data_IF_187097065410
#
_entry.id   IF_187097065410
#
_cell.length_a   1.000
_cell.length_b   1.000
_cell.length_c   1.000
_cell.angle_alpha   90.00
_cell.angle_beta   90.00
_cell.angle_gamma   90.00
#
_symmetry.space_group_name_H-M   'P 1'
#
loop_
_entity.id
_entity.type
_entity.pdbx_description
1 polymer ?
#
# COMPACT_ATOMS: atom_id res chain seq x y z
N UNK A 1 -9.22 -9.94 30.50
CA UNK A 1 -9.93 -9.68 28.98
C UNK A 1 -9.52 -8.40 28.48
N UNK A 2 -9.10 -7.07 29.02
CA UNK A 2 -8.46 -5.90 28.79
C UNK A 2 -7.22 -5.84 28.33
N UNK A 3 -6.59 -6.20 29.86
CA UNK A 3 -5.06 -6.41 29.75
C UNK A 3 -4.27 -7.49 28.89
N UNK A 4 -4.79 -8.28 28.64
CA UNK A 4 -4.11 -9.81 27.92
C UNK A 4 -4.35 -8.55 26.09
N UNK A 5 -5.20 -8.13 25.78
CA UNK A 5 -5.21 -7.54 24.28
C UNK A 5 -4.57 -6.36 24.35
N UNK A 6 -4.10 -5.68 25.66
CA UNK A 6 -3.07 -4.75 25.61
C UNK A 6 -1.61 -5.40 25.22
N UNK A 7 -1.53 -6.36 26.09
CA UNK A 7 -0.30 -6.81 26.01
C UNK A 7 0.25 -7.86 25.05
N UNK A 8 -0.92 -8.31 24.04
CA UNK A 8 -0.74 -8.95 22.84
C UNK A 8 -0.53 -7.82 21.84
N UNK A 9 -1.10 -6.58 21.72
CA UNK A 9 -0.64 -4.70 20.90
C UNK A 9 0.58 -4.73 21.09
N UNK A 10 0.96 -4.19 22.18
CA UNK A 10 2.30 -4.13 22.33
C UNK A 10 3.22 -4.89 22.21
N UNK A 11 3.37 -6.23 22.63
CA UNK A 11 4.45 -7.29 21.60
C UNK A 11 4.42 -6.86 20.32
N UNK A 12 3.12 -7.19 19.64
CA UNK A 12 2.84 -6.96 18.16
C UNK A 12 4.20 -5.39 17.66
N UNK A 13 3.97 -4.48 18.31
CA UNK A 13 4.92 -3.58 17.74
C UNK A 13 6.27 -3.68 18.17
N UNK A 14 6.40 -4.31 19.74
CA UNK A 14 7.99 -4.54 20.10
C UNK A 14 8.57 -5.44 18.87
N UNK A 15 8.08 -6.41 18.09
CA UNK A 15 8.84 -7.25 17.12
C UNK A 15 8.56 -6.68 15.99
N UNK A 16 7.90 -5.92 15.05
CA UNK A 16 8.27 -4.74 14.63
C UNK A 16 9.43 -4.31 14.57
N UNK A 17 9.60 -3.36 15.70
CA UNK A 17 10.68 -2.47 15.95
C UNK A 17 11.80 -3.02 16.11
N UNK A 18 11.51 -3.92 16.66
CA UNK A 18 13.17 -5.05 17.13
C UNK A 18 13.29 -5.56 15.56
N UNK A 19 12.69 -6.06 14.31
CA UNK A 19 13.28 -5.84 13.03
C UNK A 19 14.10 -5.05 12.47
N UNK A 20 13.22 -3.57 12.75
CA UNK A 20 13.54 -2.60 12.14
C UNK A 20 15.23 -2.37 12.96
N UNK A 21 15.11 -1.83 14.16
CA UNK A 21 16.29 -1.97 14.71
C UNK A 21 17.58 -2.98 14.15
N UNK A 22 16.81 -3.81 13.83
CA UNK A 22 18.12 -5.05 13.87
C UNK A 22 18.50 -5.05 12.32
N UNK A 23 17.61 -4.90 11.21
CA UNK A 23 18.25 -4.41 10.13
C UNK A 23 18.97 -2.95 10.40
N UNK A 24 18.45 -1.86 10.56
CA UNK A 24 19.29 -1.19 10.87
C UNK A 24 20.07 -1.17 11.26
N UNK A 25 20.82 -2.07 12.27
CA UNK A 25 22.16 -2.08 12.81
C UNK A 25 22.74 -2.73 11.57
N UNK A 26 22.29 -3.89 11.08
CA UNK A 26 22.84 -5.01 10.31
C UNK A 26 23.95 -4.21 9.20
N UNK A 27 22.78 -3.06 8.83
CA UNK A 27 22.98 -2.39 7.35
C UNK A 27 24.13 -1.46 7.75
N UNK A 28 23.96 -0.57 8.90
CA UNK A 28 24.44 0.40 10.04
C UNK A 28 26.20 -0.14 9.79
N UNK A 29 26.29 -1.36 10.12
CA UNK A 29 27.63 -1.99 10.04
C UNK A 29 28.38 -2.32 9.02
N UNK A 30 27.65 -2.75 8.08
CA UNK A 30 28.05 -2.93 6.88
C UNK A 30 28.40 -2.10 5.52
N UNK A 31 27.72 -0.58 6.36
CA UNK A 31 27.43 0.49 5.15
C UNK A 31 27.94 1.68 6.34
N UNK A 32 29.16 2.25 5.69
CA UNK A 32 28.96 4.16 6.61
C UNK A 32 28.47 4.99 6.13
N UNK A 33 27.22 4.88 5.16
CA UNK A 33 26.31 5.88 5.00
C UNK A 33 25.21 5.56 5.29
N UNK A 34 24.82 4.24 5.97
CA UNK A 34 23.39 3.69 6.27
C UNK A 34 23.05 4.79 7.10
N UNK A 35 23.87 4.80 8.40
CA UNK A 35 23.08 5.95 9.54
C UNK A 35 23.32 7.08 9.34
N UNK A 36 23.42 8.13 8.38
CA UNK A 36 23.80 9.43 8.03
C UNK A 36 21.87 9.60 8.16
N UNK A 37 21.61 11.05 8.57
CA UNK A 37 20.49 11.46 8.65
C UNK A 37 19.88 11.53 6.99
N UNK A 38 21.12 12.04 6.06
CA UNK A 38 19.89 11.63 5.04
C UNK A 38 19.79 10.18 4.21
N UNK A 39 20.01 9.29 4.69
CA UNK A 39 19.80 8.15 3.94
C UNK A 39 18.04 7.94 4.93
N UNK A 40 18.06 8.40 6.19
CA UNK A 40 16.38 8.10 6.62
C UNK A 40 15.74 9.21 5.99
N UNK A 41 16.14 10.03 5.87
CA UNK A 41 15.53 11.44 4.46
C UNK A 41 14.81 10.31 3.44
N UNK A 42 15.93 10.34 2.51
CA UNK A 42 15.57 9.69 1.52
C UNK A 42 14.36 8.76 1.40
N UNK A 43 14.72 7.54 2.73
CA UNK A 43 13.73 6.72 2.90
C UNK A 43 11.85 6.79 3.04
N UNK A 44 12.45 7.99 3.50
CA UNK A 44 10.79 8.84 4.19
C UNK A 44 10.83 9.71 2.94
N UNK A 45 11.14 10.02 1.80
CA UNK A 45 10.60 10.20 0.82
C UNK A 45 10.41 9.73 -0.22
N UNK A 46 10.66 8.54 -0.07
CA UNK A 46 10.82 7.07 -1.52
C UNK A 46 9.09 5.95 -0.61
N UNK A 47 8.73 6.58 0.54
CA UNK A 47 8.05 5.38 0.76
C UNK A 47 6.26 6.01 0.78
N UNK A 48 5.98 7.46 -0.09
CA UNK A 48 5.04 7.84 0.31
C UNK A 48 3.62 6.61 -0.63
N UNK A 49 4.02 6.48 -1.82
CA UNK A 49 3.45 5.59 -3.01
C UNK A 49 3.21 4.71 -2.43
N UNK A 50 4.25 3.58 -1.41
CA UNK A 50 3.82 2.35 -1.30
C UNK A 50 2.97 2.44 -0.16
N UNK A 51 3.16 3.59 0.82
CA UNK A 51 2.95 3.49 2.31
C UNK A 51 0.67 4.01 1.82
N UNK A 52 0.29 4.86 0.94
CA UNK A 52 -0.73 4.86 1.01
C UNK A 52 -1.53 3.58 0.31
N UNK A 53 -0.64 2.71 -0.74
CA UNK A 53 -1.04 1.37 -1.40
C UNK A 53 -1.40 0.19 -0.09
N UNK A 54 -0.56 0.15 0.66
CA UNK A 54 -0.52 -0.48 1.95
C UNK A 54 -1.40 -0.18 2.93
N UNK A 55 -1.88 0.94 2.98
CA UNK A 55 -3.47 1.31 3.98
C UNK A 55 -4.77 0.93 3.07
N UNK A 56 -4.84 0.93 1.79
CA UNK A 56 -5.95 0.46 1.07
C UNK A 56 -5.72 -0.97 0.88
N UNK A 57 -4.61 -1.49 0.88
CA UNK A 57 -4.24 -2.69 0.89
C UNK A 57 -4.60 -3.86 2.36
N UNK A 58 -4.09 -2.70 3.36
CA UNK A 58 -4.82 -3.30 4.41
C UNK A 58 -6.42 -3.73 4.91
N UNK A 59 -7.08 -2.73 4.08
CA UNK A 59 -8.46 -2.47 4.21
C UNK A 59 -9.11 -3.71 3.70
N UNK A 60 -8.71 -3.84 2.43
CA UNK A 60 -9.04 -5.03 1.40
C UNK A 60 -8.45 -6.71 1.98
N UNK A 61 -7.63 -6.76 2.50
CA UNK A 61 -7.11 -7.88 3.50
C UNK A 61 -8.04 -7.94 4.56
N UNK A 62 -8.47 -6.71 5.21
CA UNK A 62 -9.33 -7.07 6.33
C UNK A 62 -10.69 -7.62 5.79
N UNK A 63 -10.71 -7.00 5.01
CA UNK A 63 -12.64 -7.69 4.41
C UNK A 63 -12.24 -9.24 4.05
N UNK A 64 -10.92 -9.95 3.52
CA UNK A 64 -10.90 -10.88 3.10
C UNK A 64 -10.60 -10.79 1.73
N UNK A 65 -10.30 -9.49 1.18
CA UNK A 65 -10.04 -9.69 -0.33
C UNK A 65 -8.49 -9.12 -0.49
N UNK A 66 -8.48 -9.74 -2.02
CA UNK A 66 -6.87 -9.14 -2.47
C UNK A 66 -7.40 -8.38 -3.52
N UNK A 67 -6.23 -7.60 -3.94
CA UNK A 67 -6.09 -6.09 -4.48
C UNK A 67 -5.08 -6.43 -5.17
N UNK A 68 -4.66 -7.43 -6.48
CA UNK A 68 -3.36 -7.22 -7.20
C UNK A 68 -3.33 -6.01 -8.43
N UNK A 69 -4.23 -5.48 -8.81
CA UNK A 69 -4.31 -4.66 -9.78
C UNK A 69 -3.83 -3.03 -8.75
N UNK A 70 -3.83 -2.52 -7.87
CA UNK A 70 -2.82 -1.00 -7.31
C UNK A 70 -1.76 -0.67 -7.66
N UNK A 71 -1.10 -1.59 -8.32
CA UNK A 71 0.29 -0.96 -8.87
C UNK A 71 0.10 -0.40 -10.42
N UNK A 72 -0.92 -1.12 -11.18
CA UNK A 72 -1.59 -1.07 -12.53
C UNK A 72 -2.38 0.31 -12.29
N UNK A 73 -3.29 0.83 -11.26
CA UNK A 73 -4.49 1.79 -11.28
C UNK A 73 -3.60 2.84 -10.72
N UNK A 74 -2.67 3.20 -9.78
CA UNK A 74 -1.17 3.96 -9.52
C UNK A 74 -0.81 3.86 -10.81
N UNK A 75 -0.15 3.38 -11.64
CA UNK A 75 0.48 3.86 -13.15
C UNK A 75 -0.82 4.62 -14.13
N UNK A 76 -2.04 3.96 -14.14
CA UNK A 76 -2.77 4.80 -14.58
C UNK A 76 -3.46 5.62 -14.41
N UNK A 77 -3.54 6.56 -12.82
CA UNK A 77 -3.58 7.21 -12.53
C UNK A 77 -2.58 8.67 -12.60
N UNK A 78 -1.44 8.00 -13.08
CA UNK A 78 -0.02 8.26 -12.93
C UNK A 78 -0.20 9.28 -14.80
N UNK A 79 -0.48 7.70 -15.37
CA UNK A 79 -0.50 8.49 -16.78
C UNK A 79 -1.82 9.54 -17.31
N UNK A 80 -3.02 9.54 -16.31
CA UNK A 80 -3.41 10.43 -16.76
C UNK A 80 -3.45 11.97 -15.89
N UNK A 81 -2.60 12.18 -15.45
CA UNK A 81 -2.17 13.05 -14.49
C UNK A 81 -1.31 13.26 -15.62
N UNK A 82 -0.04 12.93 -16.25
CA UNK A 82 0.70 13.15 -17.35
C UNK A 82 -0.45 13.70 -18.53
N UNK A 83 -1.07 12.88 -19.42
CA UNK A 83 -2.06 13.28 -20.05
C UNK A 83 -2.61 14.62 -20.10
N UNK A 84 -3.44 14.90 -18.49
CA UNK A 84 -3.74 16.37 -18.61
C UNK A 84 -2.74 17.89 -18.16
N UNK A 85 -1.90 17.48 -17.83
CA UNK A 85 -0.76 18.15 -17.63
C UNK A 85 -0.07 18.56 -19.02
N UNK A 86 0.55 17.67 -19.45
CA UNK A 86 1.57 18.07 -20.58
C UNK A 86 0.41 17.97 -21.96
N UNK A 87 -0.68 17.26 -21.93
CA UNK A 87 -1.70 17.31 -23.39
C UNK A 87 -2.31 18.01 -23.42
N UNK A 88 -2.87 18.66 -22.39
CA UNK A 88 -4.07 19.34 -22.16
C UNK A 88 -3.88 20.35 -21.28
N UNK A 89 -2.52 20.84 -20.57
CA UNK A 89 -2.36 21.70 -19.97
C UNK A 89 -2.63 22.50 -18.93
N UNK A 90 -3.51 21.05 -18.66
CA UNK A 90 -4.35 21.60 -17.07
C UNK A 90 -3.61 21.66 -15.70
N UNK A 91 -3.81 22.78 -14.55
CA UNK A 91 -3.13 22.72 -13.61
C UNK A 91 -3.47 21.63 -12.78
N UNK A 92 -2.39 21.63 -12.06
CA UNK A 92 -2.08 20.33 -10.90
C UNK A 92 -3.23 20.54 -10.04
N UNK A 93 -3.94 21.43 -9.41
CA UNK A 93 -4.92 21.11 -8.31
C UNK A 93 -6.16 20.93 -9.29
N UNK A 94 -6.53 21.02 -10.38
CA UNK A 94 -7.47 20.39 -11.07
C UNK A 94 -7.18 19.37 -11.68
N UNK A 95 -5.82 18.41 -12.00
CA UNK A 95 -5.97 16.76 -12.43
C UNK A 95 -5.94 15.97 -11.15
N UNK A 96 -5.67 16.27 -10.33
CA UNK A 96 -5.53 15.14 -8.94
C UNK A 96 -6.82 14.65 -8.31
N UNK A 97 -8.00 15.89 -8.49
CA UNK A 97 -9.56 15.01 -8.50
C UNK A 97 -9.35 13.86 -9.29
N UNK A 98 -9.23 13.86 -10.81
CA UNK A 98 -9.33 13.11 -11.82
C UNK A 98 -8.89 11.83 -11.73
N UNK A 99 -7.55 12.02 -11.12
CA UNK A 99 -6.36 11.05 -10.39
C UNK A 99 -7.20 10.44 -9.47
N UNK A 100 -7.74 10.81 -8.70
CA UNK A 100 -8.15 9.87 -7.26
C UNK A 100 -9.52 8.78 -7.59
N UNK A 101 -10.57 10.02 -9.12
CA UNK A 101 -11.60 9.67 -9.68
C UNK A 101 -11.41 8.63 -10.31
N UNK A 102 -10.33 8.75 -11.52
CA UNK A 102 -9.98 7.15 -11.89
C UNK A 102 -10.06 5.82 -11.14
N UNK A 103 -8.41 6.24 -9.55
CA UNK A 103 -8.54 5.23 -9.21
C UNK A 103 -9.69 4.64 -8.19
N UNK A 104 -10.50 5.39 -7.73
CA UNK A 104 -11.65 5.17 -7.40
C UNK A 104 -12.76 4.24 -8.24
N UNK A 105 -13.16 4.57 -9.24
CA UNK A 105 -14.06 3.99 -10.67
C UNK A 105 -13.18 2.77 -10.96
N UNK A 106 -11.89 2.20 -10.58
CA UNK A 106 -11.49 1.34 -10.79
C UNK A 106 -11.45 0.57 -9.79
N UNK A 107 -11.43 0.52 -8.60
CA UNK A 107 -12.04 0.42 -7.11
C UNK A 107 -13.49 0.03 -6.92
N UNK A 108 -14.55 0.38 -7.76
CA UNK A 108 -15.50 0.29 -8.03
C UNK A 108 -15.83 -0.80 -8.68
N UNK A 109 -15.10 -1.04 -9.77
CA UNK A 109 -15.37 -2.25 -10.70
C UNK A 109 -15.11 -3.36 -9.53
N UNK A 110 -13.83 -3.15 -9.36
CA UNK A 110 -12.89 -4.48 -8.81
C UNK A 110 -14.66 -5.02 -7.46
N UNK A 111 -14.18 -3.82 -6.81
CA UNK A 111 -15.33 -4.44 -5.62
C UNK A 111 -16.52 -4.81 -6.12
N UNK A 112 -17.06 -4.13 -7.07
CA UNK A 112 -18.67 -4.36 -7.42
C UNK A 112 -18.71 -5.64 -8.19
N UNK A 113 -17.97 -5.88 -9.31
CA UNK A 113 -17.79 -6.98 -9.57
C UNK A 113 -17.29 -8.30 -8.55
N UNK A 114 -16.33 -8.21 -8.12
CA UNK A 114 -16.27 -9.43 -6.63
C UNK A 114 -16.83 -9.84 -6.02
N UNK A 115 -18.36 -8.34 -5.33
CA UNK A 115 -19.12 -8.90 -4.52
C UNK A 115 -20.52 -9.47 -5.03
N UNK A 116 -21.06 -8.35 -5.78
CA UNK A 116 -22.01 -8.84 -6.71
C UNK A 116 -22.02 -9.43 -7.63
N UNK A 117 -21.05 -10.24 -8.27
CA UNK A 117 -21.04 -11.56 -9.36
C UNK A 117 -20.38 -12.69 -8.23
N UNK A 118 -20.11 -12.43 -7.25
CA UNK A 118 -19.45 -13.78 -6.10
C UNK A 118 -18.12 -14.41 -7.01
N UNK A 119 -17.30 -13.51 -7.81
CA UNK A 119 -15.98 -13.91 -8.03
C UNK A 119 -14.99 -13.55 -7.12
N UNK A 120 -14.27 -14.29 -6.84
CA UNK A 120 -12.96 -14.28 -5.68
C UNK A 120 -12.01 -12.56 -5.99
N UNK A 121 -11.92 -11.78 -5.31
CA UNK A 121 -11.14 -10.59 -5.61
C UNK A 121 -9.97 -10.47 -6.33
N UNK A 122 -9.01 -11.99 -6.39
CA UNK A 122 -7.84 -11.62 -6.79
C UNK A 122 -7.98 -12.25 -8.10
N UNK A 123 -8.81 -12.70 -8.45
CA UNK A 123 -9.15 -12.99 -10.17
C UNK A 123 -9.79 -11.84 -10.90
N UNK A 124 -10.90 -11.18 -10.43
CA UNK A 124 -11.10 -9.84 -10.75
C UNK A 124 -9.87 -9.35 -11.10
N UNK A 125 -9.28 -8.51 -9.85
CA UNK A 125 -8.26 -7.89 -9.80
C UNK A 125 -6.62 -8.04 -10.80
N UNK A 126 -6.75 -9.30 -10.85
CA UNK A 126 -5.63 -9.49 -12.26
C UNK A 126 -6.42 -9.24 -13.60
N UNK A 127 -7.32 -9.72 -13.51
CA UNK A 127 -7.84 -8.70 -14.96
C UNK A 127 -8.06 -7.72 -14.99
N UNK A 128 -8.03 -6.53 -13.62
CA UNK A 128 -8.09 -5.38 -13.54
C UNK A 128 -6.38 -4.62 -13.84
N UNK A 129 -5.67 -5.27 -13.36
CA UNK A 129 -4.59 -5.22 -13.36
C UNK A 129 -4.26 -5.18 -14.89
N UNK A 130 -4.43 -6.22 -15.74
CA UNK A 130 -3.85 -5.86 -17.43
C UNK A 130 -4.73 -4.85 -17.88
N UNK A 131 -5.96 -4.44 -17.55
CA UNK A 131 -7.01 -3.65 -18.08
C UNK A 131 -6.16 -1.87 -17.90
N UNK A 132 -5.91 -1.90 -16.74
CA UNK A 132 -5.65 -0.67 -15.97
C UNK A 132 -3.89 -0.86 -16.88
N UNK A 133 -3.18 -1.40 -17.02
CA UNK A 133 -2.05 -1.59 -17.45
C UNK A 133 -2.02 -1.07 -18.99
N UNK A 134 -2.82 -2.10 -19.70
CA UNK A 134 -3.06 -1.78 -21.35
C UNK A 134 -3.47 -0.33 -21.55
N UNK A 135 -4.71 0.30 -20.15
CA UNK A 135 -5.24 1.84 -20.55
C UNK A 135 -4.03 2.62 -20.30
N UNK A 136 -3.02 2.73 -19.29
CA UNK A 136 -2.00 3.01 -19.02
C UNK A 136 -1.31 3.92 -20.53
N UNK A 137 -0.80 2.50 -20.75
CA UNK A 137 -0.50 2.28 -22.49
C UNK A 137 -1.01 3.44 -23.51
N UNK A 138 -2.17 3.52 -23.60
CA UNK A 138 -3.00 4.09 -24.70
C UNK A 138 -3.29 5.58 -24.27
N UNK A 139 -3.34 6.04 -23.01
CA UNK A 139 -3.21 7.13 -22.36
C UNK A 139 -1.63 8.12 -22.72
N UNK A 140 -0.87 7.02 -22.43
CA UNK A 140 0.32 7.91 -22.32
C UNK A 140 0.87 7.53 -24.10
N UNK A 141 0.36 7.09 -25.05
CA UNK A 141 0.77 6.56 -26.38
C UNK A 141 2.54 5.57 -25.86
N UNK A 142 2.36 4.46 -25.18
CA UNK A 142 3.38 3.83 -24.66
C UNK A 142 4.38 4.88 -24.69
N UNK A 143 4.26 6.30 -24.35
CA UNK A 143 5.68 7.09 -23.97
C UNK A 143 5.52 8.01 -22.58
N UNK A 144 6.87 7.64 -22.25
CA UNK A 144 6.52 8.48 -20.84
C UNK A 144 6.70 9.87 -21.07
N UNK A 145 5.55 11.19 -20.17
CA UNK A 145 5.20 12.08 -20.34
C UNK A 145 6.32 12.96 -18.63
N UNK A 146 6.91 13.42 -19.87
CA UNK A 146 7.47 14.73 -18.83
C UNK A 146 7.19 15.73 -18.35
N UNK A 147 6.88 16.03 -16.84
CA UNK A 147 5.80 16.94 -16.12
C UNK A 147 6.88 18.08 -15.97
N UNK A 148 8.01 17.34 -14.84
CA UNK A 148 8.86 19.01 -15.19
C UNK A 148 8.22 19.24 -13.39
N UNK A 149 8.84 20.90 -13.40
CA UNK A 149 8.72 21.35 -12.29
C UNK A 149 7.47 21.72 -11.39
N UNK A 150 6.34 21.30 -11.93
CA UNK A 150 4.77 21.69 -11.96
C UNK A 150 4.48 21.10 -10.83
N UNK A 151 5.02 19.46 -10.67
CA UNK A 151 4.79 18.54 -9.76
C UNK A 151 5.47 18.73 -8.37
N UNK A 152 7.10 19.06 -8.83
CA UNK A 152 7.99 19.46 -7.31
C UNK A 152 7.38 19.98 -6.08
N UNK A 153 6.20 20.68 -6.04
CA UNK A 153 5.57 21.05 -4.73
C UNK A 153 4.44 19.82 -4.20
N UNK A 154 4.70 18.67 -4.52
CA UNK A 154 4.11 17.60 -3.64
C UNK A 154 5.81 16.30 -3.26
N UNK A 155 6.03 16.55 -4.55
CA UNK A 155 7.34 15.65 -4.79
C UNK A 155 8.76 16.21 -3.06
N UNK A 156 8.95 17.46 -3.67
CA UNK A 156 10.37 17.99 -3.00
C UNK A 156 9.75 18.29 -1.62
N UNK A 157 11.12 17.91 -1.17
CA UNK A 157 11.55 18.39 0.96
C UNK A 157 10.69 19.26 1.09
N UNK A 158 9.95 19.48 1.54
CA UNK A 158 9.72 21.23 2.30
C UNK A 158 11.28 21.71 3.42
N UNK A 159 11.60 22.98 2.62
CA UNK A 159 12.44 23.66 3.27
C UNK A 159 12.59 23.34 4.98
N UNK A 160 13.61 22.72 5.67
CA UNK A 160 13.69 23.28 7.21
C UNK A 160 13.34 21.99 7.93
N UNK A 161 12.17 20.96 7.24
CA UNK A 161 12.00 20.21 7.80
C UNK A 161 12.41 18.73 6.85
N UNK A 162 12.46 18.52 5.67
CA UNK A 162 13.35 17.62 4.74
C UNK A 162 12.48 16.56 4.19
N UNK A 163 11.12 16.71 4.48
CA UNK A 163 9.83 15.53 3.94
C UNK A 163 9.47 16.32 3.38
N UNK A 164 8.86 15.42 2.05
CA UNK A 164 7.89 16.30 0.95
C UNK A 164 6.65 16.22 1.45
N UNK A 165 5.90 17.05 1.05
CA UNK A 165 4.22 16.94 1.19
C UNK A 165 3.67 15.29 0.80
N UNK A 166 4.45 14.89 -0.19
CA UNK A 166 4.11 13.59 -0.53
C UNK A 166 3.79 12.54 1.30
N UNK A 167 5.17 12.45 1.51
CA UNK A 167 5.47 11.80 2.98
C UNK A 167 4.50 12.14 4.15
N UNK A 168 3.94 13.32 3.74
CA UNK A 168 2.85 13.67 5.08
C UNK A 168 1.92 13.55 4.69
N UNK A 169 1.48 13.45 3.11
CA UNK A 169 -0.14 12.78 2.88
C UNK A 169 -0.28 11.44 3.15
N UNK A 170 0.92 10.57 3.45
CA UNK A 170 0.91 9.43 3.82
C UNK A 170 0.74 8.90 5.22
N UNK A 171 0.73 9.68 5.96
CA UNK A 171 0.99 10.15 7.23
C UNK A 171 -0.38 9.97 7.73
N UNK A 172 -0.62 11.15 6.86
CA UNK A 172 -2.54 11.22 6.74
C UNK A 172 -3.17 10.30 7.10
N UNK A 173 -3.23 9.79 5.75
CA UNK A 173 -3.85 8.59 5.13
C UNK A 173 -3.13 7.40 6.20
N UNK A 174 -2.32 6.89 6.88
CA UNK A 174 -2.19 6.14 7.68
C UNK A 174 -2.86 6.54 8.98
N UNK A 175 -2.79 7.53 9.60
CA UNK A 175 -3.84 7.38 10.59
C UNK A 175 -5.40 7.74 10.24
N UNK A 176 -5.57 8.30 9.51
CA UNK A 176 -7.16 8.03 8.80
C UNK A 176 -7.44 6.88 8.90
N UNK A 177 -6.87 5.69 7.93
CA UNK A 177 -7.24 4.34 7.93
C UNK A 177 -7.07 3.80 9.52
N UNK A 178 -6.50 4.39 9.86
CA UNK A 178 -6.22 3.96 11.39
C UNK A 178 -7.45 3.87 12.09
N UNK A 179 -7.89 4.97 12.26
CA UNK A 179 -8.91 5.79 12.46
C UNK A 179 -10.30 5.09 12.22
N UNK A 180 -10.30 4.80 11.09
CA UNK A 180 -11.63 4.26 10.31
C UNK A 180 -11.75 2.99 10.81
N UNK A 181 -10.11 2.12 10.32
CA UNK A 181 -10.45 0.87 11.29
C UNK A 181 -10.80 0.26 12.43
N UNK A 182 -10.27 0.98 13.47
CA UNK A 182 -10.12 1.02 14.73
C UNK A 182 -11.19 1.43 15.43
N UNK A 183 -11.74 2.53 15.03
CA UNK A 183 -12.61 3.32 15.55
C UNK A 183 -13.97 3.85 15.24
N UNK A 184 -14.71 3.60 14.01
CA UNK A 184 -15.70 3.50 13.33
C UNK A 184 -16.24 2.31 13.33
N UNK A 185 -17.90 2.48 13.19
CA UNK A 185 -18.49 1.52 12.69
C UNK A 185 -18.25 0.53 11.63
N UNK A 186 -18.02 1.73 10.58
CA UNK A 186 -17.46 0.89 9.29
C UNK A 186 -16.31 0.00 9.47
N UNK A 187 -15.04 0.08 10.23
CA UNK A 187 -14.07 -0.99 10.66
C UNK A 187 -14.36 -1.77 11.20
N UNK A 188 -15.65 -1.98 12.21
CA UNK A 188 -16.06 -3.44 12.90
C UNK A 188 -16.84 -4.05 11.99
N UNK A 189 -17.40 -3.70 10.99
CA UNK A 189 -17.95 -4.43 10.04
C UNK A 189 -16.87 -4.69 9.09
N UNK A 190 -16.01 -4.38 8.60
CA UNK A 190 -14.49 -4.94 7.60
C UNK A 190 -14.29 -5.93 8.64
N UNK A 191 -13.88 -6.07 9.69
CA UNK A 191 -13.16 -6.79 10.45
C UNK A 191 -14.17 -8.45 10.84
N UNK A 192 -15.61 -7.93 11.16
CA UNK A 192 -16.74 -9.09 11.28
C UNK A 192 -16.95 -9.62 9.84
N UNK A 193 -16.76 -8.83 8.77
CA UNK A 193 -17.04 -9.49 7.56
C UNK A 193 -16.04 -10.33 6.94
N UNK A 194 -14.80 -9.83 6.88
CA UNK A 194 -13.50 -10.66 7.17
C UNK A 194 -13.18 -11.95 7.95
N UNK A 195 -14.18 -11.82 9.35
CA UNK A 195 -13.94 -13.15 10.53
C UNK A 195 -15.15 -14.25 9.55
N UNK A 196 -15.98 -13.56 9.36
CA UNK A 196 -17.48 -14.35 9.12
C UNK A 196 -18.48 -13.85 8.34
N UNK A 197 -18.50 -13.69 6.84
CA UNK A 197 -19.15 -12.81 6.24
C UNK A 197 -20.91 -13.28 6.23
N UNK A 198 -20.54 -14.62 6.43
CA UNK A 198 -22.45 -15.26 6.62
C UNK A 198 -22.77 -15.00 7.41
N UNK A 199 -22.06 -14.94 8.65
CA UNK A 199 -22.74 -14.74 10.37
C UNK A 199 -23.36 -12.87 10.39
N UNK A 200 -22.44 -12.16 9.67
CA UNK A 200 -22.79 -10.73 9.37
C UNK A 200 -23.62 -10.39 8.33
N UNK A 201 -23.98 -11.20 7.41
CA UNK A 201 -25.28 -11.52 7.03
C UNK A 201 -26.73 -11.93 7.78
N UNK A 202 -26.35 -13.04 8.29
CA UNK A 202 -27.54 -13.86 9.19
C UNK A 202 -27.72 -12.58 10.59
N UNK A 203 -27.25 -12.08 10.81
CA UNK A 203 -27.38 -10.86 11.61
C UNK A 203 -27.75 -9.50 11.25
N UNK A 204 -28.68 -9.72 9.95
CA UNK A 204 -29.35 -8.55 9.12
C UNK A 204 -28.50 -7.32 8.46
N UNK A 205 -27.16 -7.47 8.60
CA UNK A 205 -26.37 -6.46 8.49
C UNK A 205 -25.41 -6.87 6.56
N UNK A 206 -25.92 -5.67 5.89
CA UNK A 206 -25.51 -6.02 4.68
C UNK A 206 -23.96 -5.69 4.29
N UNK A 207 -23.34 -6.93 3.98
CA UNK A 207 -21.67 -7.15 4.08
C UNK A 207 -21.38 -6.22 2.60
N UNK A 208 -22.12 -6.40 1.47
CA UNK A 208 -21.80 -5.80 -0.03
C UNK A 208 -21.51 -4.22 0.10
N UNK A 209 -22.10 -3.52 0.75
CA UNK A 209 -21.47 -1.63 0.78
C UNK A 209 -20.43 -1.44 1.08
N UNK A 210 -20.36 -2.32 2.35
CA UNK A 210 -19.12 -2.34 3.07
C UNK A 210 -17.64 -2.99 2.56
N UNK A 211 -17.51 -4.06 1.90
CA UNK A 211 -16.51 -4.62 0.82
C UNK A 211 -16.44 -3.89 -0.14
N UNK A 212 -17.59 -3.69 -1.30
CA UNK A 212 -17.40 -2.48 -2.19
C UNK A 212 -16.79 -1.33 -1.53
N UNK A 213 -16.88 -0.73 -0.70
CA UNK A 213 -16.43 0.69 -0.10
C UNK A 213 -14.89 0.67 -0.35
N UNK A 214 -14.43 -0.59 0.82
CA UNK A 214 -13.01 -0.96 0.66
C UNK A 214 -12.42 -1.04 -0.66
N UNK A 215 -13.34 -1.73 -1.49
CA UNK A 215 -11.70 -1.87 -2.87
C UNK A 215 -11.84 0.35 -3.56
N UNK A 216 -13.18 0.63 -3.13
CA UNK A 216 -13.67 1.80 -3.80
C UNK A 216 -12.40 3.11 -2.94
N UNK A 217 -12.16 2.58 -1.70
CA UNK A 217 -10.53 3.71 -0.44
C UNK A 217 -9.80 3.50 -1.49
N UNK A 218 -9.39 1.61 -1.67
CA UNK A 218 -8.27 1.65 -2.05
C UNK A 218 -7.89 2.01 -3.17
N UNK A 219 -8.67 2.08 -4.66
CA UNK A 219 -8.55 2.42 -5.49
C UNK A 219 -8.26 3.77 -5.74
N UNK A 220 -8.99 4.58 -4.18
CA UNK A 220 -8.83 6.19 -4.65
C UNK A 220 -7.08 6.38 -3.74
N UNK A 221 -6.88 5.17 -3.08
CA UNK A 221 -5.50 5.72 -2.29
C UNK A 221 -4.67 5.18 -3.59
N UNK A 222 -4.60 4.40 -4.17
CA UNK A 222 -4.13 4.12 -5.28
C UNK A 222 -3.87 5.09 -6.34
N UNK A 223 -4.74 6.21 -6.67
CA UNK A 223 -4.53 7.35 -7.33
C UNK A 223 -3.96 8.53 -6.65
N UNK A 224 -4.25 8.14 -5.53
CA UNK A 224 -3.07 9.42 -4.58
C UNK A 224 -1.69 9.05 -4.99
N UNK A 225 -1.30 7.54 -4.83
CA UNK A 225 -0.45 7.23 -4.84
C UNK A 225 0.49 7.69 -6.14
N UNK A 226 -0.40 7.67 -7.36
CA UNK A 226 -0.08 7.87 -8.51
C UNK A 226 0.46 9.41 -8.87
N UNK A 227 -0.50 10.14 -7.91
CA UNK A 227 0.34 11.76 -7.68
C UNK A 227 1.54 11.63 -7.29
N UNK A 228 1.50 11.30 -6.12
CA UNK A 228 2.87 11.02 -5.25
C UNK A 228 4.04 10.35 -6.38
N UNK A 229 3.89 9.05 -6.82
CA UNK A 229 4.87 8.78 -7.38
C UNK A 229 5.16 9.31 -8.63
N UNK A 230 4.32 10.45 -9.52
CA UNK A 230 4.65 11.02 -10.59
C UNK A 230 5.75 12.67 -9.90
N UNK A 231 4.65 13.27 -9.09
CA UNK A 231 5.63 13.78 -8.04
C UNK A 231 7.49 13.90 -7.66
N UNK A 232 7.25 12.52 -7.46
CA UNK A 232 8.68 12.29 -6.56
C UNK A 232 9.52 11.81 -8.02
N UNK A 233 8.89 11.93 -9.13
CA UNK A 233 10.08 11.49 -10.16
C UNK A 233 10.14 12.37 -11.21
N UNK A 234 8.57 13.19 -11.14
CA UNK A 234 8.40 14.70 -12.50
C UNK A 234 8.20 13.56 -13.78
N UNK A 235 7.68 12.65 -13.32
CA UNK A 235 7.22 12.01 -14.78
C UNK A 235 6.14 11.18 -14.86
N UNK A 236 5.84 10.83 -15.77
CA UNK A 236 4.40 9.93 -15.55
C UNK A 236 4.66 8.42 -16.75
N UNK A 237 5.31 7.28 -16.30
CA UNK A 237 5.96 6.57 -16.91
C UNK A 237 4.94 5.39 -17.37
N UNK A 238 4.10 5.01 -18.29
CA UNK A 238 3.40 3.88 -18.57
C UNK A 238 3.56 2.21 -17.91
N UNK A 239 5.03 1.99 -17.36
CA UNK A 239 5.65 0.95 -16.76
C UNK A 239 5.55 1.42 -14.89
N UNK A 240 5.50 2.36 -14.96
CA UNK A 240 5.62 2.98 -13.61
C UNK A 240 4.91 1.52 -12.43
N UNK A 241 5.21 1.31 -11.16
CA UNK A 241 4.81 1.00 -9.82
C UNK A 241 4.52 -1.01 -10.24
N UNK A 242 5.70 -1.81 -11.68
CA UNK A 242 5.33 -2.25 -11.65
C UNK A 242 5.79 -3.70 -10.40
N UNK A 243 4.98 -4.20 -9.82
CA UNK A 243 5.50 -5.36 -8.61
C UNK A 243 5.24 -4.82 -7.21
N UNK A 244 4.72 -3.41 -7.08
CA UNK A 244 4.18 -2.62 -5.86
C UNK A 244 3.55 -3.32 -5.15
N UNK A 245 2.52 -3.74 -6.03
CA UNK A 245 1.40 -4.68 -5.33
C UNK A 245 2.15 -6.09 -4.30
N UNK A 246 2.92 -6.77 -4.88
CA UNK A 246 3.55 -7.62 -4.05
C UNK A 246 4.11 -7.18 -2.84
N UNK A 247 5.07 -5.87 -2.66
CA UNK A 247 5.32 -5.36 -1.83
C UNK A 247 4.40 -4.82 -0.60
N UNK A 248 3.71 -4.11 -1.10
CA UNK A 248 2.05 -3.61 -0.70
C UNK A 248 1.69 -4.98 0.56
N UNK A 249 0.98 -6.40 -0.08
CA UNK A 249 0.87 -7.18 0.41
C UNK A 249 2.12 -7.89 1.80
N UNK A 250 3.60 -7.86 1.14
CA UNK A 250 4.18 -8.44 2.12
C UNK A 250 4.52 -7.68 3.37
N UNK A 251 3.75 -6.13 3.01
CA UNK A 251 4.21 -5.14 4.11
C UNK A 251 2.86 -5.58 5.11
N UNK A 252 1.81 -5.65 4.50
CA UNK A 252 0.77 -5.72 5.35
C UNK A 252 0.96 -7.15 6.17
N UNK A 253 1.39 -8.01 5.45
CA UNK A 253 1.53 -9.67 6.06
C UNK A 253 2.26 -9.47 7.23
N UNK A 254 4.04 -8.67 6.85
CA UNK A 254 4.96 -8.62 7.93
C UNK A 254 4.46 -7.75 9.27
N UNK A 255 3.48 -6.78 9.00
CA UNK A 255 2.49 -5.87 10.03
C UNK A 255 1.54 -6.74 10.55
N UNK A 256 1.37 -8.11 10.00
CA UNK A 256 0.76 -8.96 11.01
C UNK A 256 -0.90 -8.64 10.71
N UNK A 257 -1.38 -8.22 8.99
CA UNK A 257 -2.53 -8.02 8.82
C UNK A 257 -2.54 -9.63 7.79
N UNK A 258 -4.13 -9.84 8.18
CA UNK A 258 -4.61 -11.57 8.10
C UNK A 258 -4.38 -11.61 6.36
N UNK A 259 -4.00 -12.93 5.57
CA UNK A 259 -4.27 -12.94 4.51
C UNK A 259 -5.90 -13.84 4.21
N UNK A 260 -6.23 -14.11 5.59
CA UNK A 260 -7.39 -14.61 5.74
C UNK A 260 -8.74 -13.97 6.12
N UNK A 261 -8.26 -12.24 6.31
CA UNK A 261 -9.44 -11.89 6.72
C UNK A 261 -9.49 -11.37 8.10
N UNK A 262 -10.29 -10.67 8.82
CA UNK A 262 -10.89 -10.74 10.01
C UNK A 262 -9.56 -10.24 10.59
N UNK A 263 -8.23 -9.66 10.75
CA UNK A 263 -7.17 -8.88 12.00
C UNK A 263 -6.17 -8.42 10.28
N UNK A 264 -6.17 -7.14 10.82
CA UNK A 264 -5.18 -6.05 10.51
C UNK A 264 -5.17 -4.76 10.83
N UNK A 265 -4.01 -4.16 11.17
CA UNK A 265 -3.73 -2.81 11.32
C UNK A 265 -2.86 -2.20 10.60
N UNK A 266 -3.68 -1.11 10.44
CA UNK A 266 -2.89 -0.16 9.47
C UNK A 266 -1.32 0.72 9.96
N UNK A 267 -1.51 0.94 11.66
CA UNK A 267 0.12 1.40 11.86
C UNK A 267 1.02 0.29 11.76
N UNK A 268 0.68 -1.13 12.24
CA UNK A 268 1.65 -2.36 11.96
C UNK A 268 2.40 -2.39 10.33
N UNK A 269 0.49 -2.24 8.97
CA UNK A 269 1.36 -2.28 8.09
C UNK A 269 2.29 -1.31 7.54
N UNK A 270 1.99 0.05 8.00
CA UNK A 270 3.41 1.39 7.66
C UNK A 270 4.99 0.57 8.02
N UNK A 271 4.32 0.16 10.06
CA UNK A 271 5.80 -0.30 10.23
C UNK A 271 6.17 -1.65 9.35
N UNK A 272 5.61 -2.45 8.74
CA UNK A 272 6.20 -3.47 7.13
C UNK A 272 6.27 -2.38 6.30
N UNK A 273 5.89 -1.16 5.82
CA UNK A 273 6.32 -0.46 5.05
C UNK A 273 7.64 -0.08 5.45
N UNK A 274 8.05 0.16 6.22
CA UNK A 274 9.89 0.80 6.76
C UNK A 274 10.42 -0.24 6.59
N UNK A 275 10.35 -1.46 7.27
CA UNK A 275 10.80 -2.72 7.28
C UNK A 275 11.51 -2.91 5.55
N UNK A 276 10.42 -3.09 3.93
CA UNK A 276 10.86 -3.36 2.94
C UNK A 276 11.52 -2.11 2.64
N UNK A 277 11.38 -0.78 3.08
CA UNK A 277 12.10 -0.18 2.63
C UNK A 277 13.78 0.46 3.17
N UNK A 278 13.91 -0.16 4.25
CA UNK A 278 14.81 -0.31 5.10
C UNK A 278 15.86 -1.35 4.13
N UNK A 279 15.02 -2.64 4.51
CA UNK A 279 15.94 -3.83 3.34
C UNK A 279 16.12 -3.39 2.12
N UNK A 280 15.37 -2.35 1.51
CA UNK A 280 16.03 -2.58 -0.12
C UNK A 280 16.85 -1.22 -0.39
N UNK A 281 16.80 -0.32 0.39
CA UNK A 281 17.56 0.92 0.83
C UNK A 281 19.04 0.79 0.96
N UNK A 282 19.20 -0.54 1.93
CA UNK A 282 20.03 -0.94 2.96
C UNK A 282 21.08 -1.87 1.56
N UNK A 283 19.74 -2.96 0.63
CA UNK A 283 20.79 -3.33 -0.04
C UNK A 283 21.70 -2.60 -1.18
N UNK A 284 20.70 -1.38 -1.64
CA UNK A 284 20.89 -0.84 -2.49
C UNK A 284 22.48 -0.31 -2.51
N UNK A 285 22.52 0.24 -1.28
CA UNK A 285 24.01 0.54 -0.13
C UNK A 285 25.22 0.13 -0.73
N UNK A 286 24.79 -1.30 -0.28
CA UNK A 286 25.66 -2.50 -0.52
C UNK A 286 25.87 -2.77 -1.70
N UNK A 287 25.00 -2.34 -2.65
CA UNK A 287 25.63 -2.75 -4.42
C UNK A 287 24.83 -3.69 -4.43
N UNK A 288 23.46 -4.39 -4.25
CA UNK A 288 22.97 -5.54 -4.88
C UNK A 288 22.12 -4.57 -6.31
N UNK A 289 22.42 -5.47 -6.85
CA UNK A 289 21.68 -5.49 -7.69
C UNK A 289 20.16 -5.17 -8.00
N UNK A 290 19.02 -4.93 -8.79
CA UNK A 290 17.63 -4.87 -8.81
C UNK A 290 17.36 -6.57 -8.82
N UNK A 291 17.88 -7.46 -9.27
CA UNK A 291 17.13 -8.79 -9.52
C UNK A 291 17.40 -9.30 -8.35
N UNK A 292 19.05 -8.98 -7.58
CA UNK A 292 18.93 -9.51 -6.04
C UNK A 292 18.36 -8.59 -5.46
N UNK A 293 17.56 -7.46 -4.92
CA UNK A 293 16.61 -7.14 -4.46
C UNK A 293 15.71 -7.60 -4.04
N UNK A 294 15.29 -7.90 -5.42
CA UNK A 294 14.04 -8.80 -5.74
C UNK A 294 13.91 -9.97 -5.07
N UNK A 295 14.96 -10.55 -5.58
CA UNK A 295 15.01 -12.14 -4.94
C UNK A 295 14.88 -12.21 -3.55
N UNK A 296 15.85 -11.33 -2.51
CA UNK A 296 15.59 -11.13 -1.40
C UNK A 296 13.84 -10.67 -0.82
N UNK A 297 13.94 -9.58 -1.20
CA UNK A 297 12.28 -8.85 -1.04
C UNK A 297 11.57 -10.37 -1.12
N UNK A 298 11.13 -10.89 -1.98
CA UNK A 298 10.18 -12.25 -2.47
C UNK A 298 10.67 -13.43 -1.38
N UNK A 299 11.69 -13.36 -1.11
CA UNK A 299 12.41 -14.26 0.00
C UNK A 299 12.08 -14.20 1.56
N UNK A 300 11.74 -12.75 1.99
CA UNK A 300 11.39 -12.27 3.07
C UNK A 300 10.15 -12.16 2.78
N UNK A 301 9.00 -12.01 2.08
CA UNK A 301 7.71 -12.56 1.79
C UNK A 301 7.48 -13.59 2.52
N UNK A 302 7.94 -14.74 1.54
CA UNK A 302 7.41 -16.24 1.86
C UNK A 302 8.45 -16.83 3.59
N UNK A 303 8.96 -16.16 3.82
CA UNK A 303 9.35 -16.21 5.01
C UNK A 303 8.40 -15.69 6.21
N UNK A 304 8.02 -14.54 5.90
CA UNK A 304 6.50 -13.95 6.73
C UNK A 304 5.84 -14.42 6.92
N UNK A 305 5.27 -15.21 5.25
CA UNK A 305 4.10 -15.90 5.11
C UNK A 305 4.08 -17.43 6.08
N UNK A 306 5.32 -17.81 6.29
CA UNK A 306 5.22 -18.96 6.54
C UNK A 306 5.39 -18.72 8.05
N UNK A 307 5.71 -17.97 8.80
CA UNK A 307 5.91 -17.75 10.40
C UNK A 307 4.30 -16.84 10.32
N UNK A 308 3.45 -16.38 9.79
CA UNK A 308 2.19 -16.19 10.28
C UNK A 308 0.95 -17.36 10.04
N UNK A 309 1.45 -18.85 9.26
CA UNK A 309 0.73 -19.54 8.52
C UNK A 309 0.81 -20.39 10.31
N UNK A 310 2.56 -20.29 10.37
CA UNK A 310 3.02 -21.76 11.58
C UNK A 310 2.13 -20.85 12.84
N UNK A 311 2.27 -19.76 12.82
CA UNK A 311 1.52 -18.88 14.24
C UNK A 311 0.52 -19.40 14.36
N UNK A 312 -0.56 -19.54 12.99
CA UNK A 312 -2.14 -19.64 13.08
C UNK A 312 -2.38 -21.08 13.59
N UNK A 313 -1.14 -22.17 13.43
CA UNK A 313 -1.40 -23.31 13.63
C UNK A 313 -1.44 -23.60 15.01
N UNK A 314 -0.06 -22.84 15.66
CA UNK A 314 -0.05 -23.18 16.73
C UNK A 314 -1.00 -22.99 17.73
N UNK A 315 -1.65 -21.73 17.71
CA UNK A 315 -3.07 -20.86 18.04
C UNK A 315 -4.45 -21.84 18.23
N UNK A 316 -4.23 -22.60 16.91
CA UNK A 316 -5.04 -24.01 16.92
C UNK A 316 -5.32 -24.96 17.58
N UNK A 317 -3.75 -24.80 18.06
CA UNK A 317 -3.33 -26.68 19.27
C UNK A 317 -3.86 -26.72 20.46
N UNK A 318 -3.59 -24.74 20.79
CA UNK A 318 -3.46 -24.91 22.74
C UNK A 318 -5.38 -24.44 22.50
N UNK A 319 -6.12 -24.94 21.91
CA UNK A 319 -7.98 -24.41 22.08
C UNK A 319 -8.30 -25.99 21.79
#
# INVERSE_FOLDING_TARGET
MKQTAIYRSTMQYAGLLGVLLLLTIIFGAFSENFLRPATFISIANQIPDLTLIAVGMTLVLVVGGIDLSVGSILALSSAVLGALMVDYNWPLWAAIPLCLITGAMCGLFNGAVSVLAGIPSFIVTLGMLQIARGATKVVTESRTKYIGSAVESIGEPISGIMVSPGFLLAIVAVVAGQFLLSRTVFGRYCVAIGTNAEAVRMSGIKSAPYSISVFVICGCLCGLAGVTHTARLSTADPNAAIGIELSAIAACVIGGTSLMGGRGNVINSFLGVLIIAVLQTGLAQLGASDPMKQIITGSVIVIAVLLDAARIAWSKQQR
#
